data_IF_406950395251
#
_entry.id   IF_406950395251
#
_cell.length_a   1.000
_cell.length_b   1.000
_cell.length_c   1.000
_cell.angle_alpha   90.00
_cell.angle_beta   90.00
_cell.angle_gamma   90.00
#
_symmetry.space_group_name_H-M   'P 1'
#
loop_
_entity.id
_entity.type
_entity.pdbx_description
1 polymer ?
#
# COMPACT_ATOMS: atom_id res chain seq x y z
N UNK A 1 9.61 11.59 13.08
CA UNK A 1 10.55 11.02 11.97
C UNK A 1 9.48 9.96 11.14
N UNK A 2 8.88 10.62 9.95
CA UNK A 2 8.31 10.03 8.60
C UNK A 2 9.69 8.39 8.24
N UNK A 3 8.76 7.52 9.11
CA UNK A 3 9.55 6.52 8.31
C UNK A 3 9.23 5.80 7.08
N UNK A 4 10.54 5.73 6.69
CA UNK A 4 10.43 5.45 4.57
C UNK A 4 9.33 4.34 4.22
N UNK A 5 8.76 3.60 5.07
CA UNK A 5 7.50 2.53 4.67
C UNK A 5 5.96 3.34 4.93
N UNK A 6 6.03 4.26 5.83
CA UNK A 6 4.82 5.43 6.25
C UNK A 6 4.61 6.34 4.84
N UNK A 7 6.37 6.56 4.19
CA UNK A 7 6.13 7.29 2.63
C UNK A 7 6.13 6.43 1.65
N UNK A 8 5.84 5.88 1.65
CA UNK A 8 5.55 3.92 0.64
C UNK A 8 4.54 4.03 0.73
N UNK A 9 3.81 3.47 1.90
CA UNK A 9 2.67 3.21 1.77
C UNK A 9 1.47 4.08 1.43
N UNK A 10 1.92 5.71 1.85
CA UNK A 10 1.24 7.02 1.06
C UNK A 10 1.89 6.75 -0.42
N UNK A 11 2.79 7.01 -0.83
CA UNK A 11 2.74 6.97 -2.12
C UNK A 11 1.62 5.92 -3.13
N UNK A 12 2.07 4.70 -2.60
CA UNK A 12 1.03 3.56 -2.86
C UNK A 12 -0.26 4.00 -2.72
N UNK A 13 -1.17 4.42 -2.23
CA UNK A 13 -2.40 4.79 -1.85
C UNK A 13 -2.88 5.50 -2.66
N UNK A 14 -2.23 6.59 -2.87
CA UNK A 14 -2.36 7.93 -3.89
C UNK A 14 -2.34 7.50 -4.99
N UNK A 15 -1.66 6.58 -5.89
CA UNK A 15 -1.89 5.71 -7.07
C UNK A 15 -2.66 4.84 -7.39
N UNK A 16 -3.22 4.43 -5.93
CA UNK A 16 -4.45 3.38 -6.17
C UNK A 16 -5.78 3.87 -6.13
N UNK A 17 -5.78 5.40 -5.41
CA UNK A 17 -7.01 6.35 -5.41
C UNK A 17 -7.06 6.91 -6.47
N UNK A 18 -5.86 7.48 -7.32
CA UNK A 18 -6.48 7.41 -8.90
C UNK A 18 -6.64 6.62 -9.72
N UNK A 19 -6.28 5.38 -9.74
CA UNK A 19 -6.63 4.37 -10.55
C UNK A 19 -8.15 3.80 -10.34
N UNK A 20 -8.75 4.23 -8.62
CA UNK A 20 -9.91 4.07 -9.15
C UNK A 20 -11.18 5.19 -9.20
N UNK A 21 -10.56 6.55 -9.18
CA UNK A 21 -10.91 7.44 -9.79
C UNK A 21 -11.07 7.11 -11.02
N UNK A 22 -10.14 6.96 -11.69
CA UNK A 22 -10.18 6.94 -13.32
C UNK A 22 -10.54 5.22 -13.46
N UNK A 23 -11.37 4.37 -12.67
CA UNK A 23 -11.79 3.31 -13.35
C UNK A 23 -10.75 2.02 -13.85
N UNK A 24 -10.04 2.21 -13.50
CA UNK A 24 -9.24 1.59 -13.72
C UNK A 24 -9.17 -0.15 -13.01
N UNK A 25 -9.04 -1.22 -14.12
CA UNK A 25 -9.85 -2.27 -13.38
C UNK A 25 -8.35 -3.16 -12.96
N UNK A 26 -7.61 -2.76 -13.76
CA UNK A 26 -6.14 -3.39 -13.94
C UNK A 26 -4.69 -2.64 -13.76
N UNK A 27 -4.35 -2.78 -13.05
CA UNK A 27 -2.82 -2.21 -12.71
C UNK A 27 -1.75 -3.14 -12.12
N UNK A 28 -0.70 -2.72 -12.37
CA UNK A 28 0.30 -2.99 -12.08
C UNK A 28 1.31 -2.22 -11.34
N UNK A 29 1.68 -2.26 -10.13
CA UNK A 29 2.27 -1.45 -9.17
C UNK A 29 3.49 -2.15 -8.69
N UNK A 30 4.85 -1.27 -9.09
CA UNK A 30 6.20 -1.23 -8.91
C UNK A 30 6.31 -0.51 -7.49
N UNK A 31 6.90 -0.89 -6.58
CA UNK A 31 7.55 -0.46 -4.99
C UNK A 31 9.17 -0.82 -5.23
N UNK A 32 10.35 0.15 -4.24
CA UNK A 32 11.61 -0.88 -4.01
C UNK A 32 11.19 -1.33 -2.62
N UNK A 33 10.14 -0.84 -2.04
CA UNK A 33 10.15 -1.40 -0.39
C UNK A 33 10.21 -2.90 -0.61
N UNK A 34 10.79 -3.72 -0.13
CA UNK A 34 10.30 -4.85 -0.08
C UNK A 34 9.60 -5.61 1.09
N UNK A 35 9.50 -4.62 2.50
CA UNK A 35 8.55 -4.80 3.29
C UNK A 35 6.82 -4.65 3.16
N UNK A 36 7.24 -3.14 2.30
CA UNK A 36 5.67 -2.80 2.08
C UNK A 36 4.77 -3.98 1.32
N UNK A 37 5.74 -4.31 0.25
CA UNK A 37 5.36 -5.31 -0.85
C UNK A 37 4.64 -6.62 -0.16
N UNK A 38 5.70 -7.01 0.38
CA UNK A 38 5.04 -8.41 1.13
C UNK A 38 4.09 -8.41 2.27
N UNK A 39 4.49 -7.71 2.73
CA UNK A 39 2.92 -6.65 3.63
C UNK A 39 1.47 -7.63 2.90
N UNK A 40 1.54 -5.86 1.54
CA UNK A 40 0.36 -6.14 1.02
C UNK A 40 -0.57 -7.79 0.39
N UNK A 41 0.93 -8.81 0.23
CA UNK A 41 1.07 -9.72 -0.72
C UNK A 41 0.93 -10.48 0.20
N UNK A 42 0.25 -10.50 1.87
CA UNK A 42 -0.05 -10.85 3.14
C UNK A 42 1.31 -12.81 3.70
N UNK A 43 2.58 -12.17 2.89
CA UNK A 43 3.72 -12.69 2.93
C UNK A 43 4.18 -12.35 4.40
N UNK A 44 3.71 -11.48 4.88
CA UNK A 44 4.34 -10.33 6.48
C UNK A 44 3.10 -9.95 7.16
N UNK A 45 3.59 -10.41 8.41
CA UNK A 45 2.25 -9.59 8.74
C UNK A 45 3.22 -7.49 9.56
N UNK A 46 1.55 -7.10 9.88
CA UNK A 46 1.95 -6.20 10.01
C UNK A 46 1.86 -5.25 11.58
N UNK A 47 3.15 -5.63 12.08
CA UNK A 47 3.51 -5.57 13.23
C UNK A 47 3.56 -4.04 14.02
N UNK A 48 3.43 -3.48 13.37
CA UNK A 48 3.77 -1.76 13.31
C UNK A 48 2.03 -1.65 13.15
N UNK A 49 1.84 -0.70 14.33
CA UNK A 49 0.58 -0.73 14.96
C UNK A 49 0.14 0.78 13.69
N UNK A 50 1.29 1.49 13.78
CA UNK A 50 1.49 2.89 12.79
C UNK A 50 0.91 2.10 11.90
N UNK A 51 1.10 1.15 10.78
CA UNK A 51 1.40 0.89 9.52
C UNK A 51 0.01 0.17 9.13
N UNK A 52 -0.52 -0.39 10.34
CA UNK A 52 -1.86 -0.99 10.08
C UNK A 52 -2.70 -0.20 9.67
N UNK A 53 -2.96 1.38 9.56
CA UNK A 53 -4.32 1.83 9.06
C UNK A 53 -3.84 2.02 7.42
N UNK A 54 -2.62 1.92 7.08
CA UNK A 54 -2.60 1.97 5.14
C UNK A 54 -2.61 0.61 4.81
N UNK A 55 -2.17 -0.13 5.39
CA UNK A 55 -1.99 -1.42 4.99
C UNK A 55 -3.24 -2.09 4.76
N UNK A 56 -4.14 -1.46 5.50
CA UNK A 56 -5.92 -2.16 5.60
C UNK A 56 -6.72 -1.22 4.25
N UNK A 57 -6.15 0.30 4.33
CA UNK A 57 -6.51 1.22 3.34
C UNK A 57 -6.54 0.83 2.40
N UNK A 58 -4.83 -0.01 1.38
CA UNK A 58 -4.95 -0.47 0.47
C UNK A 58 -5.31 -1.31 0.15
N UNK A 59 -4.94 -1.95 0.75
CA UNK A 59 -6.09 -3.65 0.95
C UNK A 59 -7.53 -3.53 0.16
N UNK A 60 -8.01 -2.44 0.83
CA UNK A 60 -9.90 -2.18 0.66
C UNK A 60 -9.72 -1.42 -1.23
N UNK A 61 -8.90 -1.19 -1.62
CA UNK A 61 -8.45 -0.24 -3.31
C UNK A 61 -8.30 -1.11 -3.88
N UNK A 62 -7.66 -2.32 -3.60
CA UNK A 62 -6.87 -3.43 -4.12
C UNK A 62 -8.05 -4.48 -4.58
N UNK A 63 -9.64 -4.57 -3.56
CA UNK A 63 -10.15 -5.32 -4.38
C UNK A 63 -10.42 -6.16 -3.20
#
# INVERSE_FOLDING_TARGET
>A
NCSNNVAEYQALIFGLEMAVDTKQRHLKVYGDSQLVINQLLDLYEVRNSELLPYHNYAKRLMG
#
